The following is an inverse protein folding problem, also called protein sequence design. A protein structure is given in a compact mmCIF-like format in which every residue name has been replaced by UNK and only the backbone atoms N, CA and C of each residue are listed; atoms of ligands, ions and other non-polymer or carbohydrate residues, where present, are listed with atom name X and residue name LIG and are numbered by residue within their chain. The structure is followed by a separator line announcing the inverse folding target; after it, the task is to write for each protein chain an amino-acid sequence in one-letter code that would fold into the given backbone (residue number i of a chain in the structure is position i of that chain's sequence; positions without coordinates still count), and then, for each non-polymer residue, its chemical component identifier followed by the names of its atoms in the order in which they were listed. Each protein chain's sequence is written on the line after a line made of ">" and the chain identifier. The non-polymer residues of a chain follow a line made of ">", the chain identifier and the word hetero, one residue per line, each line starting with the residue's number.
data_IF_715719165896
#
_entry.id   IF_715719165896
#
_cell.length_a   1.000
_cell.length_b   1.000
_cell.length_c   1.000
_cell.angle_alpha   90.00
_cell.angle_beta   90.00
_cell.angle_gamma   90.00
#
_symmetry.space_group_name_H-M   'P 1'
#
loop_
_entity.id
_entity.type
_entity.pdbx_description
1 polymer ?
#
# COMPACT_ATOMS: atom_id res chain seq x y z
N UNK A 1 59.54 -6.89 -35.90
CA UNK A 1 60.90 -6.63 -34.96
C UNK A 1 60.88 -5.85 -34.25
N UNK A 2 61.46 -6.19 -32.81
CA UNK A 2 61.80 -5.78 -31.52
C UNK A 2 60.96 -4.52 -31.09
N UNK A 3 60.31 -4.08 -29.87
CA UNK A 3 60.82 -5.02 -28.53
C UNK A 3 60.08 -4.62 -27.47
N UNK A 4 59.77 -6.05 -26.84
CA UNK A 4 59.77 -5.95 -25.18
C UNK A 4 60.02 -4.90 -24.53
N UNK A 5 59.18 -4.23 -23.32
CA UNK A 5 58.69 -4.87 -22.25
C UNK A 5 59.27 -4.23 -21.32
N UNK A 6 58.44 -3.84 -19.77
CA UNK A 6 58.84 -3.83 -18.50
C UNK A 6 58.59 -2.79 -17.61
N UNK A 7 57.60 -3.08 -17.39
CA UNK A 7 57.35 -3.37 -15.35
C UNK A 7 57.12 -2.04 -14.65
N UNK A 8 56.51 -2.03 -13.82
CA UNK A 8 55.74 -2.81 -12.90
C UNK A 8 54.91 -2.25 -11.54
N UNK A 9 53.88 -2.39 -11.09
CA UNK A 9 53.81 -2.76 -9.69
C UNK A 9 53.13 -1.52 -8.97
N UNK A 10 52.55 -1.01 -8.48
CA UNK A 10 51.54 -1.68 -7.51
C UNK A 10 50.61 -1.06 -6.58
N UNK A 11 49.27 -1.46 -6.45
CA UNK A 11 48.58 -1.17 -5.03
C UNK A 11 47.71 0.25 -4.14
N UNK A 12 46.81 0.03 -4.73
CA UNK A 12 46.01 0.80 -3.21
C UNK A 12 46.04 1.64 -2.45
N UNK A 13 44.84 2.27 -2.76
CA UNK A 13 43.73 2.66 -1.24
C UNK A 13 42.20 2.87 -1.79
N UNK A 14 41.07 1.84 -1.61
CA UNK A 14 39.95 1.80 -1.60
C UNK A 14 39.42 2.71 -0.55
N UNK A 15 38.92 3.64 -0.32
CA UNK A 15 37.48 3.98 0.76
C UNK A 15 36.74 4.63 0.10
N UNK A 16 35.47 4.57 0.07
CA UNK A 16 34.18 5.07 0.25
C UNK A 16 33.36 5.61 -1.06
N UNK A 17 32.70 5.12 -1.70
CA UNK A 17 31.22 4.25 -1.41
C UNK A 17 30.35 4.01 -2.71
N UNK A 18 30.02 3.03 -3.12
CA UNK A 18 29.03 2.44 -4.21
C UNK A 18 27.55 3.18 -3.31
N UNK A 19 26.78 3.94 -4.38
CA UNK A 19 25.52 3.84 -4.73
C UNK A 19 24.66 3.84 -6.20
N UNK A 20 24.76 2.85 -6.29
CA UNK A 20 23.80 2.28 -7.05
C UNK A 20 22.70 2.70 -7.62
N UNK A 21 22.81 2.81 -8.92
CA UNK A 21 21.82 3.57 -9.42
C UNK A 21 19.95 3.71 -9.28
N UNK A 22 19.59 4.39 -8.67
CA UNK A 22 17.92 4.47 -7.93
C UNK A 22 17.36 4.81 -8.84
N UNK A 23 16.82 4.43 -10.05
CA UNK A 23 15.68 4.81 -10.52
C UNK A 23 14.74 3.96 -10.05
N UNK A 24 13.82 4.17 -9.01
CA UNK A 24 13.05 3.87 -8.57
C UNK A 24 11.23 3.67 -9.48
N UNK A 25 11.44 2.91 -10.33
CA UNK A 25 9.94 3.30 -11.00
C UNK A 25 8.44 3.49 -10.25
N UNK A 26 7.41 4.12 -10.57
CA UNK A 26 6.30 4.48 -9.68
C UNK A 26 5.95 3.27 -9.72
N UNK A 27 6.10 1.84 -10.68
CA UNK A 27 5.50 0.88 -9.99
C UNK A 27 6.63 0.10 -8.95
N UNK A 28 7.63 0.11 -8.47
CA UNK A 28 8.23 -0.26 -7.59
C UNK A 28 8.11 0.31 -5.64
N UNK A 29 7.67 1.92 -6.02
CA UNK A 29 7.17 2.55 -4.97
C UNK A 29 5.71 2.11 -4.71
N UNK A 30 4.26 1.64 -5.72
CA UNK A 30 3.19 0.62 -5.47
C UNK A 30 3.73 -0.79 -4.91
N UNK A 31 5.07 -1.32 -5.02
CA UNK A 31 5.23 -2.54 -4.32
C UNK A 31 5.40 -2.21 -2.84
N UNK A 32 4.64 -2.13 -1.57
CA UNK A 32 5.13 -2.52 -0.51
C UNK A 32 5.48 -3.34 -0.14
N UNK A 33 6.81 -3.39 -0.21
CA UNK A 33 7.85 -4.62 0.22
C UNK A 33 8.05 -4.48 1.86
N UNK A 34 7.36 -3.62 2.43
CA UNK A 34 7.21 -3.35 3.83
C UNK A 34 5.93 -3.52 4.36
N UNK A 35 4.62 -3.69 4.01
CA UNK A 35 3.22 -4.35 4.20
C UNK A 35 3.83 -5.69 4.49
N UNK A 36 3.67 -6.12 6.01
CA UNK A 36 3.74 -7.70 6.27
C UNK A 36 2.29 -7.86 5.42
N UNK A 37 2.33 -8.44 4.44
CA UNK A 37 1.41 -9.92 3.78
C UNK A 37 0.76 -9.98 5.40
N UNK A 38 -0.17 -9.41 6.17
CA UNK A 38 -1.26 -9.83 6.90
C UNK A 38 -2.10 -10.78 6.01
N UNK A 39 -1.74 -11.91 5.48
CA UNK A 39 -2.38 -12.84 5.14
C UNK A 39 -3.06 -12.75 6.58
N UNK A 40 -4.31 -12.24 6.44
CA UNK A 40 -5.61 -12.59 7.19
C UNK A 40 -5.39 -14.58 7.01
N UNK A 41 -5.04 -15.24 7.95
CA UNK A 41 -5.38 -16.67 7.47
C UNK A 41 -6.70 -16.46 7.94
N UNK A 42 -7.57 -16.34 6.74
CA UNK A 42 -8.79 -16.61 6.42
C UNK A 42 -8.38 -18.35 6.68
N UNK A 43 -8.14 -19.00 8.12
CA UNK A 43 -8.45 -20.44 8.39
C UNK A 43 -9.64 -20.79 7.91
N UNK A 44 -9.78 -21.69 6.92
CA UNK A 44 -10.34 -22.51 6.09
C UNK A 44 -11.80 -22.09 7.36
N UNK A 45 -12.79 -21.63 6.83
CA UNK A 45 -14.10 -21.90 7.73
C UNK A 45 -14.31 -23.31 7.79
N UNK A 46 -14.41 -24.38 8.92
CA UNK A 46 -14.36 -25.53 9.01
C UNK A 46 -15.41 -26.06 8.19
N UNK A 47 -14.96 -26.50 6.74
CA UNK A 47 -15.99 -27.14 6.26
C UNK A 47 -16.35 -28.75 6.48
N UNK A 48 -15.61 -29.15 7.87
CA UNK A 48 -15.92 -30.30 8.63
C UNK A 48 -17.02 -30.77 8.91
N UNK A 49 -17.88 -29.45 9.39
CA UNK A 49 -19.42 -29.30 9.74
C UNK A 49 -20.20 -29.86 8.89
N UNK A 50 -19.94 -29.30 7.24
CA UNK A 50 -20.86 -29.51 6.43
C UNK A 50 -20.94 -31.01 5.98
N UNK A 51 -20.23 -31.43 6.14
CA UNK A 51 -20.18 -33.00 5.30
C UNK A 51 -20.65 -34.38 6.69
N UNK A 52 -20.84 -33.58 7.90
CA UNK A 52 -20.62 -34.43 9.20
C UNK A 52 -22.59 -33.81 8.92
N UNK A 53 -22.71 -32.88 9.03
CA UNK A 53 -24.36 -32.46 9.28
C UNK A 53 -25.16 -33.03 7.74
N UNK A 54 -24.57 -33.38 6.92
CA UNK A 54 -25.14 -33.78 5.58
C UNK A 54 -24.94 -34.98 6.44
N UNK A 55 -24.10 -36.35 6.40
CA UNK A 55 -24.30 -37.37 7.21
C UNK A 55 -25.06 -37.61 7.86
N UNK A 56 -24.60 -36.92 9.19
CA UNK A 56 -26.32 -36.59 10.75
C UNK A 56 -27.51 -37.05 9.71
N UNK A 57 -28.31 -36.13 8.78
CA UNK A 57 -29.01 -36.08 8.03
C UNK A 57 -29.34 -37.41 7.27
N UNK A 58 -28.67 -37.99 6.03
CA UNK A 58 -28.43 -38.53 5.32
C UNK A 58 -28.49 -40.31 6.10
N UNK A 59 -27.71 -40.14 6.85
CA UNK A 59 -26.77 -41.71 7.09
C UNK A 59 -28.11 -42.28 8.45
N UNK A 60 -28.43 -41.28 9.07
CA UNK A 60 -29.89 -42.08 9.72
C UNK A 60 -31.10 -42.68 9.16
N UNK A 61 -30.77 -42.44 7.64
CA UNK A 61 -31.90 -43.11 7.11
C UNK A 61 -31.57 -44.28 6.01
N UNK A 62 -30.60 -44.01 5.62
CA UNK A 62 -29.89 -45.34 5.16
C UNK A 62 -29.11 -46.57 6.31
N UNK A 63 -29.36 -45.95 7.40
CA UNK A 63 -28.73 -47.35 8.44
C UNK A 63 -30.09 -47.88 9.50
N UNK A 64 -30.95 -47.65 8.80
CA UNK A 64 -32.26 -48.08 9.25
C UNK A 64 -32.45 -49.52 9.26
N UNK A 65 -32.33 -50.24 10.02
CA UNK A 65 -32.44 -51.82 9.93
C UNK A 65 -34.28 -52.34 9.37
N UNK A 66 -34.12 -52.89 8.05
CA UNK A 66 -35.93 -53.68 8.46
C UNK A 66 -36.36 -54.27 9.62
N UNK A 67 -36.35 -53.95 10.85
CA UNK A 67 -37.33 -54.82 11.98
C UNK A 67 -39.06 -54.93 11.43
N UNK A 68 -38.99 -55.76 11.66
CA UNK A 68 -40.98 -55.97 10.72
C UNK A 68 -41.24 -55.61 12.32
N UNK A 69 -42.58 -55.03 12.60
CA UNK A 69 -43.60 -55.24 13.31
C UNK A 69 -43.30 -54.40 14.89
N UNK A 70 -44.42 -52.96 15.33
CA UNK A 70 -45.85 -53.07 15.34
C UNK A 70 -45.21 -51.21 16.71
N UNK A 71 -46.89 -50.99 16.18
CA UNK A 71 -47.28 -49.97 16.94
C UNK A 71 -46.76 -48.44 16.70
N UNK A 72 -47.59 -47.81 15.99
CA UNK A 72 -47.33 -46.35 15.40
C UNK A 72 -47.43 -45.48 16.73
N UNK A 73 -46.56 -44.91 16.95
CA UNK A 73 -46.31 -43.23 17.74
C UNK A 73 -46.29 -42.39 16.38
N UNK A 74 -47.02 -41.15 16.54
CA UNK A 74 -46.91 -40.24 15.15
C UNK A 74 -45.77 -39.44 16.20
N UNK A 75 -43.76 -40.12 16.24
CA UNK A 75 -42.93 -39.44 16.24
C UNK A 75 -43.13 -38.41 15.11
N UNK A 76 -42.81 -36.90 15.89
CA UNK A 76 -42.66 -35.95 14.57
C UNK A 76 -41.65 -35.98 13.39
N UNK A 77 -42.30 -36.37 12.35
CA UNK A 77 -40.88 -37.18 11.90
C UNK A 77 -40.76 -35.91 11.08
N UNK A 78 -40.56 -34.73 11.36
CA UNK A 78 -39.66 -33.57 10.74
C UNK A 78 -38.92 -34.41 9.68
N UNK A 79 -39.45 -34.20 8.44
CA UNK A 79 -39.05 -34.62 7.13
C UNK A 79 -37.63 -34.32 7.27
N UNK A 80 -36.16 -35.31 7.04
CA UNK A 80 -34.64 -34.98 7.09
C UNK A 80 -34.51 -34.00 5.93
N UNK A 81 -34.93 -33.93 4.77
CA UNK A 81 -35.08 -32.66 3.90
C UNK A 81 -35.24 -31.54 4.07
N UNK A 82 -36.19 -30.98 5.39
CA UNK A 82 -36.71 -30.11 5.76
C UNK A 82 -35.70 -29.62 6.80
N UNK A 83 -35.50 -30.66 8.09
CA UNK A 83 -33.80 -29.89 8.16
C UNK A 83 -32.66 -29.85 7.86
N UNK A 84 -32.29 -30.47 6.92
CA UNK A 84 -31.01 -30.21 5.65
C UNK A 84 -31.31 -28.81 5.24
N UNK A 85 -32.62 -28.56 4.72
CA UNK A 85 -32.82 -26.90 4.08
C UNK A 85 -32.98 -25.95 5.39
N UNK A 86 -33.30 -25.99 6.36
CA UNK A 86 -33.11 -25.57 7.64
C UNK A 86 -31.83 -25.41 7.84
N UNK A 87 -31.18 -26.35 8.13
CA UNK A 87 -29.58 -25.95 8.14
C UNK A 87 -28.99 -25.34 7.15
N UNK A 88 -28.79 -25.18 5.67
CA UNK A 88 -28.23 -24.87 4.81
C UNK A 88 -28.87 -23.19 4.93
N UNK A 89 -30.19 -23.26 5.20
CA UNK A 89 -30.74 -21.79 5.28
C UNK A 89 -30.39 -20.89 6.34
N UNK A 90 -29.95 -21.43 7.93
CA UNK A 90 -29.24 -20.91 9.00
C UNK A 90 -28.01 -20.58 8.55
N UNK A 91 -26.88 -21.18 8.08
CA UNK A 91 -25.94 -20.92 7.53
C UNK A 91 -25.69 -19.89 6.64
N UNK A 92 -26.71 -19.88 5.52
CA UNK A 92 -26.82 -18.83 4.67
C UNK A 92 -27.13 -17.57 5.32
N UNK A 93 -27.56 -17.53 6.27
CA UNK A 93 -27.63 -16.38 6.92
C UNK A 93 -26.60 -16.05 8.02
N UNK A 94 -25.84 -16.80 8.66
CA UNK A 94 -24.95 -16.40 9.01
C UNK A 94 -24.09 -16.29 8.16
N UNK A 95 -23.09 -16.88 7.20
CA UNK A 95 -22.32 -16.20 6.80
C UNK A 95 -22.76 -14.99 5.69
N UNK A 96 -24.18 -14.81 5.83
CA UNK A 96 -24.54 -13.35 4.79
C UNK A 96 -24.28 -12.13 6.12
N UNK A 97 -24.52 -12.33 7.50
CA UNK A 97 -24.69 -11.72 8.50
C UNK A 97 -23.17 -11.17 8.90
N UNK A 98 -22.31 -12.16 8.90
CA UNK A 98 -20.71 -12.00 9.50
C UNK A 98 -20.21 -11.62 7.90
N UNK A 99 -20.24 -11.59 7.12
CA UNK A 99 -19.80 -10.95 5.87
C UNK A 99 -20.48 -9.42 5.77
N UNK A 100 -21.60 -8.90 6.35
CA UNK A 100 -22.11 -7.56 6.37
C UNK A 100 -21.11 -7.25 7.14
N UNK A 101 -21.11 -7.66 8.80
CA UNK A 101 -20.59 -7.15 9.72
C UNK A 101 -18.91 -6.80 9.32
N UNK A 102 -18.56 -7.56 8.73
CA UNK A 102 -16.53 -7.45 8.13
C UNK A 102 -16.49 -6.20 7.07
N UNK A 103 -17.52 -5.85 6.44
CA UNK A 103 -17.57 -4.71 5.52
C UNK A 103 -18.11 -3.97 5.90
N UNK A 104 -19.14 -3.72 7.08
CA UNK A 104 -19.22 -2.44 7.82
C UNK A 104 -17.70 -1.57 8.81
N UNK A 105 -17.20 -2.91 9.64
CA UNK A 105 -16.13 -3.07 10.11
C UNK A 105 -15.04 -2.34 9.19
N UNK A 106 -15.04 -3.21 7.85
CA UNK A 106 -13.70 -2.56 7.15
C UNK A 106 -14.05 -1.17 6.70
N UNK A 107 -15.57 -0.22 6.30
CA UNK A 107 -15.43 0.51 6.04
C UNK A 107 -15.41 1.42 6.74
N UNK A 108 -15.41 1.63 8.11
CA UNK A 108 -15.40 2.07 9.32
C UNK A 108 -13.71 2.33 9.51
N UNK A 109 -13.23 1.36 9.70
CA UNK A 109 -11.89 1.72 9.63
C UNK A 109 -11.29 2.45 8.56
N UNK A 110 -11.37 2.15 7.14
CA UNK A 110 -11.36 2.78 6.07
C UNK A 110 -11.64 4.31 5.95
N UNK A 111 -13.03 4.98 6.76
CA UNK A 111 -13.42 6.11 7.39
C UNK A 111 -12.58 6.84 7.93
N UNK A 112 -12.33 6.09 8.99
CA UNK A 112 -11.06 6.23 10.41
C UNK A 112 -9.72 6.97 9.52
N UNK A 113 -8.96 6.16 9.11
CA UNK A 113 -7.58 6.42 8.27
C UNK A 113 -7.96 7.74 7.15
N UNK A 114 -8.88 7.73 6.64
CA UNK A 114 -9.26 8.35 5.41
C UNK A 114 -9.21 9.96 6.33
N UNK A 115 -10.21 9.94 7.23
CA UNK A 115 -9.49 10.90 7.99
C UNK A 115 -8.78 11.49 8.91
N UNK A 116 -8.17 10.49 9.58
CA UNK A 116 -6.65 10.85 9.97
C UNK A 116 -5.79 11.51 9.01
N UNK A 117 -5.78 10.76 8.27
CA UNK A 117 -5.02 11.12 6.73
C UNK A 117 -5.00 12.73 6.50
N UNK A 118 -6.52 12.95 6.71
CA UNK A 118 -6.75 14.30 6.24
C UNK A 118 -6.60 15.01 7.16
N UNK A 119 -6.94 15.21 8.48
CA UNK A 119 -6.38 16.03 9.84
C UNK A 119 -4.79 15.94 9.68
N UNK A 120 -3.83 14.70 9.58
CA UNK A 120 -2.69 14.85 9.20
C UNK A 120 -1.97 15.97 8.33
N UNK A 121 -2.21 15.75 7.02
CA UNK A 121 -2.38 16.50 5.84
C UNK A 121 -2.65 18.14 5.99
N UNK A 122 -3.70 18.16 6.52
CA UNK A 122 -4.41 19.77 7.19
C UNK A 122 -3.22 20.43 7.75
N UNK A 123 -2.59 19.82 8.94
CA UNK A 123 -1.87 20.07 10.11
C UNK A 123 -0.32 20.36 9.17
N UNK A 124 -0.03 19.27 8.58
CA UNK A 124 1.67 19.71 7.61
C UNK A 124 1.27 21.13 6.73
N UNK A 125 -0.06 20.81 5.90
CA UNK A 125 0.18 22.18 5.16
C UNK A 125 -0.13 23.66 5.89
N UNK A 126 -0.69 23.57 6.80
CA UNK A 126 -1.00 24.72 7.50
C UNK A 126 0.72 24.75 8.18
N UNK A 127 1.48 23.90 8.58
CA UNK A 127 2.83 24.59 9.19
C UNK A 127 3.58 24.87 8.31
N UNK A 128 3.67 23.73 6.95
CA UNK A 128 4.22 24.78 5.99
C UNK A 128 3.89 25.98 5.66
N UNK A 129 2.70 26.62 5.56
CA UNK A 129 2.11 27.31 4.96
C UNK A 129 2.69 28.87 5.98
N UNK A 130 2.74 28.76 7.48
CA UNK A 130 3.18 29.43 8.45
C UNK A 130 4.78 29.35 8.54
N UNK A 131 5.68 28.70 7.95
CA UNK A 131 7.04 28.55 7.65
C UNK A 131 6.96 29.13 6.60
N UNK A 132 6.22 29.24 5.42
CA UNK A 132 6.62 29.99 4.28
C UNK A 132 6.04 31.82 4.38
N UNK A 133 5.26 31.68 4.93
CA UNK A 133 4.67 33.16 5.18
C UNK A 133 5.75 33.62 6.42
N UNK A 134 6.05 33.35 7.32
CA UNK A 134 7.24 33.59 8.35
C UNK A 134 8.47 33.83 8.13
N UNK A 135 9.14 32.83 7.38
CA UNK A 135 10.39 33.15 6.59
C UNK A 135 11.18 33.18 5.61
N UNK A 136 10.26 32.41 4.32
CA UNK A 136 10.87 31.99 3.04
C UNK A 136 10.40 33.66 2.90
N UNK A 137 8.88 33.92 2.97
CA UNK A 137 8.09 34.65 1.89
C UNK A 137 9.37 36.43 2.47
N UNK A 138 9.41 36.80 3.75
CA UNK A 138 9.79 37.74 3.91
C UNK A 138 11.40 37.30 3.64
N UNK A 139 12.10 37.15 3.59
CA UNK A 139 13.37 36.90 3.38
C UNK A 139 13.53 37.04 2.03
N UNK A 140 12.58 35.93 0.79
CA UNK A 140 12.41 36.22 -0.40
C UNK A 140 12.03 37.65 -1.11
N UNK A 141 11.72 38.25 -0.16
CA UNK A 141 10.98 40.00 -0.54
C UNK A 141 11.81 40.79 0.47
N UNK A 142 12.78 40.15 0.47
CA UNK A 142 13.84 41.22 1.28
C UNK A 142 14.92 42.00 0.25
N UNK A 143 14.81 43.42 -0.38
CA UNK A 143 15.43 44.37 -0.81
C UNK A 143 17.09 44.29 -1.05
N UNK A 144 17.74 43.82 -1.90
CA UNK A 144 18.94 43.90 -1.97
C UNK A 144 19.44 45.54 -2.31
N UNK A 145 20.40 45.54 -1.42
CA UNK A 145 21.56 46.86 -2.17
C UNK A 145 22.60 46.70 -1.98
N UNK A 146 23.55 46.45 -3.64
CA UNK A 146 24.64 46.48 -3.54
C UNK A 146 25.34 47.50 -4.83
N UNK A 147 26.44 48.10 -4.88
CA UNK A 147 26.78 49.31 -5.37
C UNK A 147 27.14 48.75 -7.29
N UNK A 148 26.80 47.41 -7.16
CA UNK A 148 27.11 47.09 -8.26
C UNK A 148 26.01 46.26 -9.38
N UNK A 149 24.95 46.22 -8.34
CA UNK A 149 23.70 45.64 -9.26
C UNK A 149 22.60 46.86 -8.64
N UNK A 150 21.10 46.62 -9.54
CA UNK A 150 20.38 47.19 -9.32
C UNK A 150 19.56 46.57 -8.21
N UNK A 151 19.06 47.54 -7.66
CA UNK A 151 18.18 47.52 -6.09
C UNK A 151 17.10 46.63 -6.42
N UNK A 152 17.27 45.29 -6.03
CA UNK A 152 16.04 43.85 -6.35
C UNK A 152 15.76 43.25 -4.81
N UNK A 153 14.66 42.61 -5.55
CA UNK A 153 14.32 41.48 -4.16
C UNK A 153 15.21 40.53 -4.23
N UNK A 154 15.35 39.96 -3.23
CA UNK A 154 16.22 38.82 -3.19
C UNK A 154 15.88 37.64 -3.77
N UNK A 155 14.47 37.42 -4.24
CA UNK A 155 13.64 36.35 -4.84
C UNK A 155 13.71 36.58 -6.58
N UNK A 156 14.12 38.04 -6.61
CA UNK A 156 14.63 38.24 -8.97
C UNK A 156 15.62 38.03 -8.96
N UNK A 157 16.85 38.24 -8.08
CA UNK A 157 18.16 38.26 -8.31
C UNK A 157 18.31 36.76 -8.63
N UNK A 158 17.67 35.60 -7.66
CA UNK A 158 17.80 34.33 -7.82
C UNK A 158 17.35 33.69 -9.30
N UNK A 159 16.33 34.41 -9.87
CA UNK A 159 15.25 33.76 -10.87
C UNK A 159 16.38 34.64 -11.74
N UNK A 160 16.82 35.68 -11.65
CA UNK A 160 17.39 36.29 -12.57
C UNK A 160 19.48 34.95 -12.63
N UNK A 161 19.52 34.84 -12.11
CA UNK A 161 20.85 33.75 -11.68
C UNK A 161 20.60 32.49 -12.32
N UNK A 162 19.15 31.73 -11.60
CA UNK A 162 18.77 30.65 -12.31
C UNK A 162 18.95 30.48 -13.88
N UNK A 163 18.13 32.02 -14.39
CA UNK A 163 18.37 32.47 -16.18
C UNK A 163 19.43 31.85 -16.71
N UNK A 164 20.52 33.54 -16.14
CA UNK A 164 21.75 33.15 -16.62
C UNK A 164 22.45 31.54 -16.65
N UNK A 165 21.81 31.02 -15.70
CA UNK A 165 22.60 29.74 -15.53
C UNK A 165 22.60 29.17 -16.72
N UNK A 166 21.07 29.08 -16.83
CA UNK A 166 20.08 28.07 -17.84
C UNK A 166 20.68 28.64 -19.24
N UNK A 167 20.99 29.48 -19.55
CA UNK A 167 21.07 30.50 -20.76
C UNK A 167 22.82 30.04 -21.16
N UNK A 168 23.84 29.93 -19.77
CA UNK A 168 24.99 29.73 -20.03
C UNK A 168 25.45 27.93 -20.13
N UNK A 169 24.35 27.13 -19.35
CA UNK A 169 24.44 25.85 -20.01
C UNK A 169 24.02 25.32 -21.67
N UNK A 170 23.18 26.01 -22.36
CA UNK A 170 22.65 26.19 -23.71
C UNK A 170 23.85 26.39 -24.23
N UNK A 171 24.27 27.49 -23.78
CA UNK A 171 25.85 27.83 -24.52
C UNK A 171 27.26 26.99 -24.76
N UNK A 172 27.17 26.96 -24.07
CA UNK A 172 28.17 25.43 -23.57
C UNK A 172 27.72 24.20 -24.40
N UNK A 173 26.65 23.82 -24.47
CA UNK A 173 25.96 22.49 -25.44
C UNK A 173 26.16 22.97 -26.66
N UNK A 174 25.67 24.11 -26.98
CA UNK A 174 25.75 24.91 -28.16
C UNK A 174 27.45 24.64 -28.78
N UNK A 175 28.10 25.01 -28.43
CA UNK A 175 30.07 25.11 -28.24
C UNK A 175 30.53 23.84 -28.61
N UNK A 176 29.71 22.95 -27.57
CA UNK A 176 30.09 21.40 -27.71
C UNK A 176 30.03 20.68 -29.03
N UNK A 177 28.70 21.71 -29.83
CA UNK A 177 27.94 19.95 -31.17
C UNK A 177 28.52 21.25 -31.82
N UNK A 178 29.34 22.34 -32.04
CA UNK A 178 30.50 22.53 -32.76
C UNK A 178 31.90 22.27 -33.38
#
# INVERSE_FOLDING_TARGET
>A
MDSSSRLLLNSTSSLWGDENACSSTLRARLRDDHTPATSSSTKPVPYQDVYQQVQACLGSHLLAPKSDKKTAQPSDTKDPAIHLREAFARMGMNLHSSAIEHLVQAHSEVQSRITGFSNETGATLSECSNLYSNIAYPLSATLCHSDNHPRATIAAHLANLKKDIASAKEEILRLSDE
#
